data_IF_967129308600
#
_entry.id   IF_967129308600
#
_cell.length_a   1.000
_cell.length_b   1.000
_cell.length_c   1.000
_cell.angle_alpha   90.00
_cell.angle_beta   90.00
_cell.angle_gamma   90.00
#
_symmetry.space_group_name_H-M   'P 1'
#
loop_
_entity.id
_entity.type
_entity.pdbx_description
1 polymer ?
#
# COMPACT_ATOMS: atom_id res chain seq x y z
N UNK A 1 -44.18 4.54 -121.53
CA UNK A 1 -44.10 4.39 -120.70
C UNK A 1 -43.10 3.40 -120.32
N UNK A 2 -41.78 3.40 -119.58
CA UNK A 2 -40.86 2.80 -119.22
C UNK A 2 -39.71 3.03 -120.23
N UNK A 3 -38.32 3.63 -120.12
CA UNK A 3 -37.50 4.07 -120.71
C UNK A 3 -35.93 3.52 -120.02
N UNK A 4 -35.34 2.94 -121.00
CA UNK A 4 -34.42 2.05 -120.56
C UNK A 4 -33.40 2.57 -120.86
N UNK A 5 -32.74 3.35 -119.34
CA UNK A 5 -31.05 4.02 -119.10
C UNK A 5 -30.11 3.13 -118.43
N UNK A 6 -29.48 2.39 -118.60
CA UNK A 6 -28.28 1.57 -118.37
C UNK A 6 -26.93 2.94 -117.60
N UNK A 7 -27.15 2.84 -116.37
CA UNK A 7 -25.72 3.90 -115.83
C UNK A 7 -25.57 2.57 -114.68
N UNK A 8 -24.31 1.91 -115.01
CA UNK A 8 -24.05 1.12 -113.65
C UNK A 8 -23.01 1.37 -113.48
N UNK A 9 -22.43 2.37 -112.50
CA UNK A 9 -20.57 2.49 -112.12
C UNK A 9 -20.45 1.60 -111.45
N UNK A 10 -19.61 1.01 -111.84
CA UNK A 10 -18.67 -0.33 -111.31
C UNK A 10 -17.99 -0.01 -110.47
N UNK A 11 -18.14 -0.68 -108.82
CA UNK A 11 -17.13 -0.54 -107.66
C UNK A 11 -16.33 -1.84 -107.79
N UNK A 12 -14.56 -1.99 -107.95
CA UNK A 12 -13.98 -3.05 -107.95
C UNK A 12 -13.29 -2.59 -106.60
N UNK A 13 -14.09 -3.64 -105.38
CA UNK A 13 -13.29 -3.84 -104.10
C UNK A 13 -11.64 -4.53 -104.73
N UNK A 14 -10.65 -3.89 -104.14
CA UNK A 14 -9.53 -4.38 -103.85
C UNK A 14 -9.41 -5.41 -102.70
N UNK A 15 -8.58 -6.40 -102.84
CA UNK A 15 -8.67 -7.43 -101.78
C UNK A 15 -8.23 -7.04 -100.34
N UNK A 16 -8.63 -6.66 -99.36
CA UNK A 16 -8.46 -7.00 -98.26
C UNK A 16 -7.87 -8.05 -97.23
N UNK A 17 -6.36 -8.36 -96.86
CA UNK A 17 -6.31 -9.59 -96.14
C UNK A 17 -7.48 -9.61 -94.81
N UNK A 18 -7.82 -11.26 -95.09
CA UNK A 18 -8.12 -11.90 -93.62
C UNK A 18 -7.38 -11.66 -92.51
N UNK A 19 -7.93 -10.35 -91.89
CA UNK A 19 -7.53 -10.84 -90.02
C UNK A 19 -7.73 -12.19 -89.75
N UNK A 20 -6.99 -12.95 -88.81
CA UNK A 20 -7.33 -13.91 -88.33
C UNK A 20 -8.33 -13.76 -87.16
N UNK A 21 -9.73 -14.80 -87.41
CA UNK A 21 -10.82 -14.92 -86.09
C UNK A 21 -9.55 -15.01 -84.80
N UNK A 22 -10.37 -14.87 -83.65
CA UNK A 22 -9.66 -14.53 -82.43
C UNK A 22 -10.23 -16.01 -82.46
N UNK A 23 -9.52 -16.90 -81.87
CA UNK A 23 -9.63 -18.34 -81.04
C UNK A 23 -10.48 -18.35 -80.37
N UNK A 24 -11.74 -18.37 -80.07
CA UNK A 24 -12.46 -18.69 -79.37
C UNK A 24 -11.98 -19.67 -78.12
N UNK A 25 -11.88 -19.55 -77.19
CA UNK A 25 -10.76 -20.32 -76.26
C UNK A 25 -12.53 -20.63 -75.27
N UNK A 26 -12.01 -22.29 -75.19
CA UNK A 26 -12.58 -23.32 -74.59
C UNK A 26 -13.04 -22.86 -73.12
N UNK A 27 -14.06 -22.39 -72.65
CA UNK A 27 -14.48 -21.89 -70.88
C UNK A 27 -13.50 -22.81 -70.40
N UNK A 28 -12.09 -22.23 -69.62
CA UNK A 28 -11.45 -22.90 -69.25
C UNK A 28 -12.59 -23.59 -67.80
N UNK A 29 -12.63 -24.99 -67.21
CA UNK A 29 -13.35 -25.31 -66.30
C UNK A 29 -12.88 -23.92 -64.81
N UNK A 30 -14.24 -23.27 -64.43
CA UNK A 30 -13.97 -22.11 -63.77
C UNK A 30 -12.92 -22.88 -62.45
N UNK A 31 -11.91 -22.39 -62.42
CA UNK A 31 -11.08 -22.62 -61.13
C UNK A 31 -11.76 -21.80 -60.15
N UNK A 32 -12.81 -21.90 -59.54
CA UNK A 32 -12.98 -21.04 -58.46
C UNK A 32 -11.92 -20.61 -57.25
N UNK A 33 -11.69 -19.68 -57.77
CA UNK A 33 -10.74 -18.62 -56.01
C UNK A 33 -11.62 -19.71 -54.92
N UNK A 34 -10.52 -20.64 -54.30
CA UNK A 34 -10.91 -21.35 -53.14
C UNK A 34 -11.38 -19.66 -51.96
N UNK A 35 -12.40 -19.00 -52.28
CA UNK A 35 -12.19 -18.14 -51.46
C UNK A 35 -11.77 -18.67 -49.83
N UNK A 36 -10.52 -18.11 -49.57
CA UNK A 36 -9.80 -18.48 -48.20
C UNK A 36 -11.08 -18.68 -47.37
N UNK A 37 -10.50 -19.59 -46.33
CA UNK A 37 -11.48 -20.31 -45.39
C UNK A 37 -10.86 -19.06 -44.37
N UNK A 38 -11.58 -18.42 -43.64
CA UNK A 38 -11.83 -17.42 -42.55
C UNK A 38 -11.26 -18.44 -41.62
N UNK A 39 -9.57 -18.47 -41.64
CA UNK A 39 -9.24 -18.97 -40.76
C UNK A 39 -8.74 -18.10 -39.06
N UNK A 40 -10.00 -17.63 -39.25
CA UNK A 40 -9.78 -16.89 -37.73
C UNK A 40 -9.93 -18.60 -37.25
N UNK A 41 -9.05 -18.61 -35.82
CA UNK A 41 -9.43 -19.17 -34.93
C UNK A 41 -10.90 -18.85 -34.41
N UNK A 42 -12.04 -19.18 -34.61
CA UNK A 42 -13.15 -18.78 -33.85
C UNK A 42 -12.86 -19.58 -32.43
N UNK A 43 -12.26 -19.26 -31.63
CA UNK A 43 -12.37 -19.54 -29.63
C UNK A 43 -14.06 -18.95 -29.79
N UNK A 44 -15.18 -20.11 -30.22
CA UNK A 44 -16.31 -19.94 -29.52
C UNK A 44 -16.28 -20.30 -28.29
N UNK A 45 -17.36 -19.76 -28.31
CA UNK A 45 -17.67 -19.84 -25.81
C UNK A 45 -17.69 -21.22 -25.90
N UNK A 46 -18.03 -22.00 -26.69
CA UNK A 46 -18.82 -23.68 -26.83
C UNK A 46 -17.71 -24.73 -27.71
N UNK A 47 -17.71 -25.27 -27.51
CA UNK A 47 -16.74 -26.38 -28.05
C UNK A 47 -17.72 -27.38 -29.55
N UNK A 48 -18.90 -26.98 -29.51
CA UNK A 48 -19.78 -27.42 -30.47
C UNK A 48 -20.29 -25.88 -31.66
N UNK A 49 -19.97 -25.06 -31.29
CA UNK A 49 -20.05 -23.51 -31.92
C UNK A 49 -18.52 -23.69 -32.63
N UNK A 50 -17.75 -23.89 -31.85
CA UNK A 50 -16.18 -23.58 -32.71
C UNK A 50 -16.06 -24.55 -33.59
N UNK A 51 -16.85 -25.82 -33.52
CA UNK A 51 -16.20 -26.68 -34.76
C UNK A 51 -17.17 -26.22 -35.97
N UNK A 52 -19.08 -25.78 -35.75
CA UNK A 52 -19.61 -25.51 -36.38
C UNK A 52 -19.31 -23.85 -37.32
N UNK A 53 -18.32 -23.88 -36.52
CA UNK A 53 -17.78 -22.37 -37.13
C UNK A 53 -18.06 -21.81 -38.85
N UNK A 54 -17.43 -22.40 -39.44
CA UNK A 54 -17.49 -22.10 -41.08
C UNK A 54 -18.69 -22.63 -41.37
N UNK A 55 -19.61 -23.66 -40.95
CA UNK A 55 -20.99 -23.87 -41.44
C UNK A 55 -22.10 -22.46 -41.23
N UNK A 56 -22.01 -22.23 -39.72
CA UNK A 56 -22.71 -21.00 -39.50
C UNK A 56 -22.14 -19.54 -40.01
N UNK A 57 -20.70 -19.22 -40.53
CA UNK A 57 -20.26 -18.35 -41.52
C UNK A 57 -20.96 -18.47 -43.11
N UNK A 58 -20.85 -19.77 -43.47
CA UNK A 58 -21.46 -20.36 -45.03
C UNK A 58 -23.33 -19.65 -44.78
N UNK A 59 -23.84 -19.94 -43.53
CA UNK A 59 -25.39 -19.89 -43.49
C UNK A 59 -25.99 -18.27 -43.78
N UNK A 60 -24.55 -17.22 -43.21
CA UNK A 60 -25.64 -15.80 -43.41
C UNK A 60 -24.97 -15.49 -44.83
N UNK A 61 -23.90 -15.97 -45.50
CA UNK A 61 -23.82 -15.63 -46.38
C UNK A 61 -24.69 -16.46 -48.09
N UNK A 62 -24.59 -17.28 -47.62
CA UNK A 62 -25.80 -18.21 -48.67
C UNK A 62 -27.32 -17.81 -48.69
N UNK A 63 -27.73 -17.07 -47.50
CA UNK A 63 -29.11 -16.23 -47.34
C UNK A 63 -29.31 -15.14 -48.02
N UNK A 64 -27.91 -14.61 -48.71
CA UNK A 64 -27.71 -13.23 -49.09
C UNK A 64 -26.93 -13.47 -50.67
N UNK A 65 -26.84 -15.13 -51.13
CA UNK A 65 -26.43 -15.28 -52.32
C UNK A 65 -27.90 -14.88 -53.24
N UNK A 66 -27.81 -14.30 -54.26
CA UNK A 66 -29.03 -13.92 -55.02
C UNK A 66 -28.47 -14.76 -56.80
N UNK A 67 -27.78 -15.33 -56.94
CA UNK A 67 -27.37 -16.38 -57.88
C UNK A 67 -26.03 -16.88 -57.34
N UNK A 68 -26.07 -18.14 -57.67
CA UNK A 68 -24.65 -19.56 -57.50
C UNK A 68 -24.52 -20.41 -58.79
N UNK A 69 -23.18 -20.34 -59.67
CA UNK A 69 -23.09 -20.92 -60.53
C UNK A 69 -23.55 -22.36 -60.81
N UNK A 70 -22.80 -22.53 -59.69
CA UNK A 70 -22.93 -24.51 -59.43
C UNK A 70 -23.53 -24.75 -58.52
N UNK A 71 -24.99 -25.17 -57.88
CA UNK A 71 -25.43 -25.60 -56.98
C UNK A 71 -24.86 -26.58 -56.54
N UNK A 72 -24.67 -27.87 -57.19
CA UNK A 72 -24.06 -29.19 -56.77
C UNK A 72 -22.83 -29.15 -56.53
N UNK A 73 -21.71 -28.64 -57.11
CA UNK A 73 -20.57 -28.35 -56.09
C UNK A 73 -20.57 -27.32 -54.59
N UNK A 74 -21.45 -26.47 -54.77
CA UNK A 74 -21.97 -26.35 -53.21
C UNK A 74 -22.25 -27.31 -52.15
N UNK A 75 -23.04 -28.27 -52.71
CA UNK A 75 -23.44 -28.82 -51.85
C UNK A 75 -22.20 -29.79 -51.71
N UNK A 76 -21.88 -30.66 -52.96
CA UNK A 76 -20.74 -31.87 -52.32
C UNK A 76 -19.38 -31.00 -51.17
N UNK A 77 -19.55 -29.33 -51.39
CA UNK A 77 -18.40 -28.95 -50.42
C UNK A 77 -19.30 -28.57 -48.95
N UNK A 78 -20.68 -28.29 -48.81
CA UNK A 78 -21.23 -28.36 -47.53
C UNK A 78 -20.81 -29.64 -47.13
N UNK A 79 -21.02 -30.91 -47.84
CA UNK A 79 -21.19 -32.02 -47.49
C UNK A 79 -19.91 -32.54 -46.80
N UNK A 80 -18.60 -32.06 -47.08
CA UNK A 80 -17.47 -32.14 -46.52
C UNK A 80 -17.09 -31.49 -45.32
N UNK A 81 -17.85 -29.60 -45.94
CA UNK A 81 -17.48 -29.44 -43.77
C UNK A 81 -18.56 -29.99 -42.88
N UNK A 82 -19.67 -30.15 -43.25
CA UNK A 82 -20.24 -31.28 -42.16
C UNK A 82 -19.24 -32.16 -41.37
N UNK A 83 -18.46 -33.17 -42.34
CA UNK A 83 -17.86 -33.68 -42.00
C UNK A 83 -16.66 -33.70 -41.21
N UNK A 84 -16.19 -32.41 -41.20
CA UNK A 84 -14.89 -31.65 -40.56
C UNK A 84 -15.53 -31.22 -39.61
N UNK A 85 -16.90 -30.95 -39.60
CA UNK A 85 -17.48 -30.50 -38.36
C UNK A 85 -18.01 -31.77 -37.21
N UNK A 86 -18.28 -32.95 -37.76
CA UNK A 86 -18.15 -34.02 -36.63
C UNK A 86 -17.11 -34.60 -36.16
N UNK A 87 -15.92 -34.47 -36.92
CA UNK A 87 -14.62 -35.18 -36.55
C UNK A 87 -14.09 -33.86 -35.62
N UNK A 88 -14.66 -32.55 -36.07
CA UNK A 88 -13.92 -31.87 -35.39
C UNK A 88 -14.74 -31.24 -33.26
N UNK A 89 -16.02 -31.67 -33.70
CA UNK A 89 -16.91 -32.14 -32.48
C UNK A 89 -16.55 -33.24 -31.43
N UNK A 90 -16.28 -34.07 -32.21
CA UNK A 90 -15.80 -35.82 -31.29
C UNK A 90 -14.37 -35.43 -31.21
N UNK A 91 -13.26 -34.82 -31.75
CA UNK A 91 -12.01 -34.59 -31.42
C UNK A 91 -11.98 -33.55 -30.26
N UNK A 92 -13.24 -32.72 -29.98
CA UNK A 92 -13.24 -31.57 -28.51
C UNK A 92 -14.25 -32.30 -27.23
N UNK A 93 -14.58 -33.78 -27.78
CA UNK A 93 -15.09 -34.53 -26.12
C UNK A 93 -16.22 -34.48 -26.66
N UNK A 94 -17.24 -34.17 -27.80
CA UNK A 94 -18.06 -34.06 -27.42
C UNK A 94 -19.12 -35.23 -27.30
N UNK A 95 -20.21 -35.75 -27.09
CA UNK A 95 -20.78 -36.99 -27.35
C UNK A 95 -21.56 -37.22 -28.59
N UNK A 96 -21.15 -38.62 -29.38
CA UNK A 96 -21.43 -38.74 -30.26
C UNK A 96 -23.47 -38.50 -31.12
N UNK A 97 -24.24 -38.18 -29.69
CA UNK A 97 -25.40 -38.74 -29.80
C UNK A 97 -25.91 -36.80 -30.25
N UNK A 98 -25.01 -35.88 -29.24
CA UNK A 98 -24.78 -34.75 -29.77
C UNK A 98 -24.66 -34.05 -30.86
N UNK A 99 -23.54 -34.56 -31.58
CA UNK A 99 -22.90 -33.95 -32.91
C UNK A 99 -23.88 -34.74 -33.57
N UNK A 100 -24.44 -35.38 -34.04
CA UNK A 100 -25.80 -36.36 -34.63
C UNK A 100 -27.15 -35.23 -34.82
N UNK A 101 -27.60 -34.62 -33.65
CA UNK A 101 -28.25 -34.18 -33.21
C UNK A 101 -28.12 -32.19 -33.68
N UNK A 102 -27.06 -31.75 -33.24
CA UNK A 102 -26.16 -30.43 -33.81
C UNK A 102 -26.16 -30.32 -35.77
N UNK A 103 -25.24 -31.89 -36.04
CA UNK A 103 -25.15 -31.95 -37.44
C UNK A 103 -27.19 -31.81 -38.30
N UNK A 104 -27.87 -32.45 -37.78
CA UNK A 104 -28.97 -32.47 -38.18
C UNK A 104 -29.98 -31.16 -37.98
N UNK A 105 -29.38 -30.26 -36.80
CA UNK A 105 -30.01 -28.38 -37.07
C UNK A 105 -29.16 -28.07 -38.23
N UNK A 106 -28.07 -28.47 -38.03
CA UNK A 106 -26.95 -27.57 -38.97
C UNK A 106 -27.46 -27.91 -40.65
N UNK A 107 -27.57 -29.00 -40.91
CA UNK A 107 -28.57 -29.30 -42.24
C UNK A 107 -29.88 -28.56 -42.47
N UNK A 108 -30.49 -28.60 -41.71
CA UNK A 108 -31.87 -28.26 -41.86
C UNK A 108 -31.49 -26.82 -42.19
N UNK A 109 -31.05 -26.00 -41.22
CA UNK A 109 -30.90 -24.33 -41.39
C UNK A 109 -30.02 -24.24 -42.46
N UNK A 110 -28.66 -24.74 -43.30
CA UNK A 110 -28.28 -24.52 -44.56
C UNK A 110 -29.42 -24.92 -45.62
N UNK A 111 -30.20 -25.86 -45.65
CA UNK A 111 -31.06 -26.37 -46.64
C UNK A 111 -32.32 -25.39 -46.58
N UNK A 112 -32.57 -24.78 -45.57
CA UNK A 112 -33.94 -23.55 -45.34
C UNK A 112 -33.12 -22.33 -46.09
N UNK A 113 -31.71 -21.98 -45.77
CA UNK A 113 -30.99 -21.09 -46.17
C UNK A 113 -31.05 -21.03 -47.48
N UNK A 114 -30.69 -21.78 -48.13
CA UNK A 114 -30.79 -22.20 -50.01
C UNK A 114 -31.96 -22.44 -50.06
N UNK A 115 -32.96 -23.03 -49.70
CA UNK A 115 -34.22 -23.07 -50.39
C UNK A 115 -34.84 -21.40 -50.46
N UNK A 116 -34.80 -20.97 -49.31
CA UNK A 116 -34.87 -19.51 -49.13
C UNK A 116 -34.06 -18.31 -50.45
N UNK A 117 -33.82 -18.74 -51.34
CA UNK A 117 -32.61 -18.14 -52.48
C UNK A 117 -33.51 -17.91 -53.40
N UNK A 118 -33.56 -17.09 -54.42
CA UNK A 118 -34.15 -17.47 -55.99
C UNK A 118 -33.80 -18.55 -56.90
N UNK A 119 -32.44 -19.11 -56.65
CA UNK A 119 -31.77 -20.02 -57.53
C UNK A 119 -32.00 -21.39 -56.33
N UNK A 120 -32.16 -21.44 -54.92
CA UNK A 120 -32.12 -22.77 -54.77
C UNK A 120 -33.68 -23.50 -54.70
N UNK A 121 -34.62 -22.60 -55.37
CA UNK A 121 -36.09 -23.52 -55.52
C UNK A 121 -36.18 -24.02 -56.99
N UNK A 122 -35.07 -23.16 -57.78
CA UNK A 122 -35.24 -23.73 -59.08
C UNK A 122 -34.16 -24.93 -59.19
N UNK A 123 -33.37 -24.78 -58.45
CA UNK A 123 -32.37 -26.28 -58.70
C UNK A 123 -33.00 -27.40 -57.76
N UNK A 124 -31.97 -28.42 -58.17
CA UNK A 124 -32.10 -29.85 -57.90
C UNK A 124 -32.01 -29.74 -56.54
N UNK A 125 -31.75 -28.69 -55.67
CA UNK A 125 -31.38 -28.88 -54.23
C UNK A 125 -32.48 -29.04 -53.36
N UNK A 126 -33.79 -28.93 -53.67
CA UNK A 126 -34.74 -29.56 -52.89
C UNK A 126 -34.72 -31.52 -53.43
N UNK A 127 -34.77 -31.92 -54.22
CA UNK A 127 -34.61 -33.25 -54.46
C UNK A 127 -33.45 -34.23 -53.63
N UNK A 128 -32.31 -33.17 -53.62
CA UNK A 128 -31.05 -33.69 -53.09
C UNK A 128 -30.30 -32.82 -51.69
N UNK A 129 -31.51 -32.54 -51.03
CA UNK A 129 -30.82 -31.56 -49.92
C UNK A 129 -29.72 -32.05 -48.97
N UNK A 130 -29.09 -31.16 -48.01
CA UNK A 130 -28.48 -32.22 -46.83
C UNK A 130 -28.93 -32.84 -46.15
N UNK A 131 -29.98 -32.37 -45.22
CA UNK A 131 -30.71 -33.70 -44.66
C UNK A 131 -31.11 -34.63 -44.88
N UNK A 132 -31.69 -34.45 -47.26
CA UNK A 132 -32.04 -35.96 -47.46
C UNK A 132 -31.12 -36.89 -47.81
N UNK A 133 -29.61 -35.93 -47.74
CA UNK A 133 -28.40 -36.58 -48.05
C UNK A 133 -27.65 -37.39 -46.87
N UNK A 134 -28.15 -37.00 -45.58
CA UNK A 134 -26.98 -37.46 -44.42
C UNK A 134 -28.26 -37.66 -43.29
N UNK A 135 -29.53 -37.38 -43.40
CA UNK A 135 -30.48 -38.12 -42.18
C UNK A 135 -31.22 -38.68 -42.93
N UNK A 136 -31.95 -38.80 -44.59
CA UNK A 136 -32.83 -39.47 -45.21
C UNK A 136 -34.49 -38.87 -44.65
N UNK A 137 -34.31 -37.63 -44.47
CA UNK A 137 -35.49 -36.83 -44.29
C UNK A 137 -35.47 -35.65 -44.96
N UNK A 138 -36.75 -35.74 -45.41
CA UNK A 138 -36.94 -34.09 -46.51
C UNK A 138 -37.42 -33.25 -45.86
N UNK A 139 -37.93 -33.04 -44.33
CA UNK A 139 -38.51 -31.83 -43.84
C UNK A 139 -38.07 -32.40 -41.98
N UNK A 140 -37.17 -31.24 -41.51
CA UNK A 140 -36.88 -31.19 -40.36
C UNK A 140 -37.06 -29.95 -39.66
N UNK A 141 -37.65 -28.90 -40.12
CA UNK A 141 -37.98 -27.62 -39.55
C UNK A 141 -38.86 -27.52 -38.18
N UNK A 142 -39.99 -28.39 -38.45
CA UNK A 142 -40.49 -28.76 -37.17
C UNK A 142 -39.45 -29.86 -36.14
N UNK A 143 -38.70 -30.66 -36.28
CA UNK A 143 -38.18 -31.42 -35.45
C UNK A 143 -36.65 -30.72 -34.60
N UNK A 144 -36.01 -29.78 -35.53
CA UNK A 144 -35.27 -28.92 -34.77
C UNK A 144 -36.01 -28.05 -33.46
N UNK A 145 -36.94 -27.52 -33.82
CA UNK A 145 -38.05 -27.04 -32.76
C UNK A 145 -38.34 -27.75 -31.38
N UNK A 146 -38.66 -29.10 -31.89
CA UNK A 146 -39.12 -30.07 -30.92
C UNK A 146 -37.83 -31.02 -29.93
N UNK A 147 -36.45 -30.47 -30.57
CA UNK A 147 -35.25 -30.74 -30.19
C UNK A 147 -35.11 -29.43 -29.33
N UNK A 148 -34.74 -28.32 -29.82
CA UNK A 148 -34.91 -26.83 -28.74
C UNK A 148 -35.75 -27.34 -27.67
N UNK A 149 -37.14 -27.40 -27.69
CA UNK A 149 -37.98 -27.57 -26.54
C UNK A 149 -37.35 -28.27 -25.62
N UNK A 150 -36.61 -29.82 -26.00
CA UNK A 150 -36.11 -30.52 -25.43
C UNK A 150 -34.90 -30.24 -24.93
N UNK A 151 -33.64 -29.27 -25.07
CA UNK A 151 -33.12 -28.66 -24.76
C UNK A 151 -33.54 -27.66 -23.19
N UNK A 152 -34.46 -26.95 -24.10
CA UNK A 152 -34.95 -25.99 -22.82
C UNK A 152 -35.08 -27.16 -21.45
N UNK A 153 -35.91 -27.90 -21.44
CA UNK A 153 -36.15 -28.31 -20.12
C UNK A 153 -35.06 -29.00 -19.18
N UNK A 154 -33.79 -29.10 -19.96
CA UNK A 154 -32.52 -29.28 -19.22
C UNK A 154 -31.66 -28.48 -19.80
N UNK A 155 -31.06 -27.11 -19.71
CA UNK A 155 -30.39 -25.91 -20.29
C UNK A 155 -28.87 -26.19 -19.99
N UNK A 156 -28.83 -26.88 -18.88
CA UNK A 156 -27.31 -26.98 -18.33
C UNK A 156 -27.15 -28.67 -18.90
N UNK A 157 -27.47 -29.18 -18.69
CA UNK A 157 -27.23 -30.72 -19.46
C UNK A 157 -26.49 -30.73 -21.18
N UNK A 158 -27.57 -30.09 -21.80
CA UNK A 158 -27.57 -29.76 -23.39
C UNK A 158 -26.99 -28.56 -23.67
N UNK A 159 -26.23 -27.90 -23.22
CA UNK A 159 -26.15 -26.07 -22.78
C UNK A 159 -25.50 -26.23 -24.23
N UNK A 160 -24.35 -26.78 -24.83
CA UNK A 160 -24.32 -26.75 -26.28
C UNK A 160 -24.80 -26.84 -27.44
N UNK A 161 -25.62 -27.44 -27.16
CA UNK A 161 -26.42 -28.20 -28.59
C UNK A 161 -27.74 -26.72 -28.14
N UNK A 162 -27.78 -26.28 -26.81
CA UNK A 162 -28.98 -25.14 -26.98
C UNK A 162 -28.67 -23.87 -27.94
N UNK A 163 -27.24 -23.49 -27.45
CA UNK A 163 -26.20 -22.36 -28.06
C UNK A 163 -26.29 -21.95 -29.62
N UNK A 164 -26.08 -23.74 -30.08
CA UNK A 164 -25.79 -23.86 -31.22
C UNK A 164 -27.41 -23.56 -32.13
N UNK A 165 -28.56 -24.51 -31.72
CA UNK A 165 -29.73 -23.51 -31.77
C UNK A 165 -30.34 -22.33 -31.74
N UNK A 166 -30.01 -21.75 -30.76
CA UNK A 166 -29.99 -20.25 -30.72
C UNK A 166 -29.42 -19.44 -31.73
N UNK A 167 -28.01 -19.72 -32.02
CA UNK A 167 -27.55 -19.42 -33.06
C UNK A 167 -27.91 -19.40 -34.20
N UNK A 168 -28.40 -20.56 -34.58
CA UNK A 168 -29.18 -20.98 -36.07
C UNK A 168 -30.55 -19.77 -36.48
N UNK A 169 -31.24 -19.55 -34.85
CA UNK A 169 -32.22 -18.95 -34.92
C UNK A 169 -31.79 -17.42 -35.49
N UNK A 170 -30.65 -17.13 -34.84
CA UNK A 170 -30.30 -15.70 -35.01
C UNK A 170 -29.76 -15.36 -35.80
N UNK A 171 -29.36 -15.80 -36.66
CA UNK A 171 -29.15 -16.14 -38.19
C UNK A 171 -29.86 -16.36 -39.22
N UNK A 172 -31.29 -16.44 -38.65
CA UNK A 172 -32.33 -16.62 -39.32
C UNK A 172 -33.21 -17.40 -39.70
N UNK A 173 -32.77 -19.02 -39.21
CA UNK A 173 -33.83 -20.18 -39.07
C UNK A 173 -35.13 -19.92 -38.38
N UNK A 174 -35.84 -20.11 -39.49
CA UNK A 174 -37.58 -19.88 -38.94
C UNK A 174 -37.79 -21.17 -39.12
N UNK A 175 -37.54 -22.31 -39.73
CA UNK A 175 -38.49 -23.75 -39.81
C UNK A 175 -39.80 -23.62 -40.00
N UNK A 176 -40.92 -24.45 -39.27
CA UNK A 176 -42.16 -24.35 -38.99
C UNK A 176 -42.95 -22.83 -39.16
N UNK A 177 -42.06 -22.10 -38.66
CA UNK A 177 -42.75 -21.12 -37.75
C UNK A 177 -42.71 -19.59 -39.21
N UNK A 178 -42.13 -20.09 -40.28
CA UNK A 178 -42.60 -19.57 -41.79
C UNK A 178 -43.43 -19.54 -42.07
N UNK A 179 -44.38 -20.71 -41.95
CA UNK A 179 -45.62 -20.79 -42.87
C UNK A 179 -46.62 -20.44 -41.60
N UNK A 180 -46.53 -20.09 -40.53
CA UNK A 180 -47.47 -20.12 -39.39
C UNK A 180 -47.66 -18.12 -39.27
N UNK A 181 -49.12 -18.65 -39.08
CA UNK A 181 -49.92 -17.34 -38.64
C UNK A 181 -48.85 -16.61 -37.34
N UNK A 182 -48.79 -15.18 -37.46
CA UNK A 182 -47.77 -14.34 -36.26
C UNK A 182 -46.55 -15.63 -35.92
N UNK A 183 -46.21 -16.09 -36.67
CA UNK A 183 -44.80 -17.04 -36.58
C UNK A 183 -43.29 -16.35 -36.35
N UNK A 184 -43.31 -15.04 -36.93
CA UNK A 184 -42.33 -14.13 -36.57
C UNK A 184 -42.23 -13.84 -34.84
N UNK A 185 -43.62 -13.56 -34.44
CA UNK A 185 -43.48 -13.10 -32.93
C UNK A 185 -43.22 -14.39 -32.12
N UNK A 186 -43.93 -15.61 -32.27
CA UNK A 186 -43.54 -16.42 -32.06
C UNK A 186 -41.96 -17.25 -31.50
N UNK A 187 -41.34 -16.77 -32.90
CA UNK A 187 -40.00 -16.98 -33.26
C UNK A 187 -38.95 -15.81 -32.20
N UNK A 188 -39.39 -14.71 -32.26
CA UNK A 188 -38.86 -13.77 -31.53
C UNK A 188 -39.31 -14.25 -29.98
N UNK A 189 -40.21 -14.47 -29.58
CA UNK A 189 -40.60 -15.02 -28.02
C UNK A 189 -39.57 -16.30 -27.73
N UNK A 190 -39.12 -17.33 -28.87
CA UNK A 190 -38.84 -18.02 -28.69
C UNK A 190 -37.36 -18.26 -28.46
N UNK A 191 -36.73 -17.06 -29.18
CA UNK A 191 -35.12 -16.45 -29.44
C UNK A 191 -34.71 -15.66 -27.74
N UNK A 192 -35.46 -14.64 -26.90
CA UNK A 192 -35.66 -14.25 -25.78
C UNK A 192 -36.21 -15.75 -25.08
N UNK A 193 -36.61 -16.43 -25.30
CA UNK A 193 -36.81 -17.30 -24.14
C UNK A 193 -35.54 -18.38 -23.92
N UNK A 194 -35.11 -18.61 -25.21
CA UNK A 194 -33.80 -19.56 -25.43
C UNK A 194 -32.50 -18.63 -24.83
N UNK A 195 -32.14 -17.22 -25.22
CA UNK A 195 -31.35 -16.27 -24.74
C UNK A 195 -31.34 -16.50 -22.87
N UNK A 196 -32.48 -16.68 -22.44
CA UNK A 196 -32.63 -16.33 -20.89
C UNK A 196 -32.21 -17.32 -20.43
N UNK A 197 -32.81 -18.80 -20.68
CA UNK A 197 -32.91 -20.22 -20.44
C UNK A 197 -30.50 -20.42 -20.63
N UNK A 198 -30.08 -20.05 -22.04
CA UNK A 198 -28.77 -19.89 -21.43
C UNK A 198 -27.98 -18.82 -20.82
N UNK A 199 -28.36 -17.71 -20.69
CA UNK A 199 -27.99 -16.86 -19.37
C UNK A 199 -28.42 -17.58 -18.54
N UNK A 200 -28.93 -17.76 -17.80
CA UNK A 200 -29.60 -18.52 -16.78
C UNK A 200 -28.44 -19.75 -16.32
N UNK A 201 -28.73 -20.83 -17.43
CA UNK A 201 -27.69 -21.65 -17.45
C UNK A 201 -25.65 -21.46 -17.31
N UNK A 202 -25.08 -20.54 -17.85
CA UNK A 202 -23.88 -19.98 -17.99
C UNK A 202 -23.93 -19.58 -16.42
N UNK A 203 -24.67 -18.62 -15.56
CA UNK A 203 -24.64 -18.27 -14.23
C UNK A 203 -24.17 -16.87 -14.10
N UNK A 204 -23.76 -16.17 -13.94
CA UNK A 204 -23.00 -14.71 -13.72
C UNK A 204 -21.61 -14.65 -14.69
N UNK A 205 -22.06 -13.51 -15.70
CA UNK A 205 -21.16 -13.14 -16.30
C UNK A 205 -20.21 -12.37 -16.10
N UNK A 206 -18.90 -12.46 -16.13
CA UNK A 206 -17.97 -10.95 -16.09
C UNK A 206 -18.68 -9.87 -17.04
N UNK A 207 -18.69 -8.95 -16.05
CA UNK A 207 -19.47 -7.62 -16.93
C UNK A 207 -18.83 -6.69 -17.44
N UNK A 208 -17.20 -7.17 -17.19
CA UNK A 208 -15.71 -5.88 -17.31
C UNK A 208 -15.92 -6.91 -18.81
N UNK A 209 -15.80 -5.46 -19.64
CA UNK A 209 -15.61 -5.71 -21.29
C UNK A 209 -14.04 -5.93 -21.76
N UNK A 210 -12.97 -6.43 -20.98
CA UNK A 210 -11.57 -6.33 -20.89
C UNK A 210 -11.28 -7.30 -19.90
N UNK A 211 -10.92 -8.09 -20.11
CA UNK A 211 -9.87 -9.59 -19.35
C UNK A 211 -8.97 -9.00 -18.75
N UNK A 212 -8.17 -7.94 -18.51
CA UNK A 212 -7.69 -7.09 -17.61
C UNK A 212 -7.91 -5.55 -17.77
N UNK A 213 -9.21 -5.28 -17.60
CA UNK A 213 -8.86 -3.80 -17.46
C UNK A 213 -8.38 -3.54 -15.82
N UNK A 214 -7.98 -4.66 -15.12
CA UNK A 214 -7.24 -4.15 -14.18
C UNK A 214 -5.87 -3.31 -14.73
N UNK A 215 -5.85 -1.97 -14.87
CA UNK A 215 -4.54 -1.37 -15.17
C UNK A 215 -3.65 -1.89 -14.18
N UNK A 216 -2.73 -2.53 -14.77
CA UNK A 216 -1.30 -2.78 -14.52
C UNK A 216 -1.07 -1.87 -12.81
N UNK A 217 -1.17 -2.50 -11.82
CA UNK A 217 -1.15 -2.36 -10.65
C UNK A 217 0.47 -1.26 -10.74
N UNK A 218 0.79 -0.50 -10.93
CA UNK A 218 1.83 0.14 -10.78
C UNK A 218 1.59 0.39 -8.97
N UNK A 219 2.49 0.23 -8.38
CA UNK A 219 2.53 0.04 -7.09
C UNK A 219 3.04 1.79 -6.82
N UNK A 220 2.29 2.75 -7.59
CA UNK A 220 2.46 4.28 -7.15
C UNK A 220 3.02 3.68 -5.50
N UNK A 221 4.40 4.16 -5.67
CA UNK A 221 5.16 4.15 -4.72
C UNK A 221 4.57 5.35 -3.55
N UNK A 222 3.71 4.81 -2.67
CA UNK A 222 2.45 5.63 -1.91
C UNK A 222 3.63 5.97 -0.42
N UNK A 223 4.58 5.14 -0.16
CA UNK A 223 5.77 5.75 0.75
C UNK A 223 6.28 6.94 0.18
N UNK A 224 6.04 7.13 -0.94
CA UNK A 224 6.87 8.46 -1.38
C UNK A 224 6.14 9.71 -1.29
N UNK A 225 4.77 9.63 -1.64
CA UNK A 225 3.99 10.57 -1.66
C UNK A 225 3.25 10.59 -0.59
N UNK A 226 3.25 10.06 0.57
CA UNK A 226 3.30 10.61 1.95
C UNK A 226 4.32 10.35 2.86
N UNK A 227 5.16 10.45 2.72
CA UNK A 227 6.15 11.58 3.78
C UNK A 227 6.11 12.95 3.35
N UNK A 228 5.06 13.60 3.94
CA UNK A 228 4.97 14.86 4.79
C UNK A 228 6.54 14.99 5.18
N UNK A 229 7.19 16.16 4.40
CA UNK A 229 8.59 17.02 5.09
C UNK A 229 8.97 17.35 6.53
N UNK A 230 7.95 17.30 7.20
CA UNK A 230 7.63 17.75 8.46
C UNK A 230 7.98 16.11 9.35
N UNK A 231 8.03 15.13 8.57
CA UNK A 231 8.29 13.82 9.15
C UNK A 231 10.21 14.10 9.05
N UNK A 232 10.55 13.91 8.08
CA UNK A 232 12.10 14.20 8.01
C UNK A 232 12.67 15.22 9.40
N UNK A 233 12.10 16.38 8.83
CA UNK A 233 12.73 17.24 10.23
C UNK A 233 12.49 17.32 11.19
N UNK A 234 11.55 16.39 11.99
CA UNK A 234 11.30 15.39 13.37
C UNK A 234 12.28 14.38 13.82
N UNK A 235 13.24 13.82 12.20
CA UNK A 235 13.98 13.47 12.67
C UNK A 235 15.07 13.26 12.70
N UNK A 236 15.16 14.21 11.81
CA UNK A 236 16.46 15.46 11.99
C UNK A 236 16.84 15.76 13.44
N UNK A 237 16.04 16.48 13.60
CA UNK A 237 15.42 17.15 14.95
C UNK A 237 16.10 15.86 16.60
N UNK A 238 15.37 14.75 16.53
CA UNK A 238 15.61 13.99 17.34
C UNK A 238 16.73 13.59 17.22
N UNK A 239 17.99 13.11 16.32
CA UNK A 239 18.73 12.57 15.71
C UNK A 239 19.79 13.95 16.60
N UNK A 240 19.93 15.01 16.31
CA UNK A 240 20.42 16.60 16.77
C UNK A 240 19.99 16.48 18.27
N UNK A 241 19.07 16.38 19.10
CA UNK A 241 18.96 15.93 20.46
C UNK A 241 20.03 14.77 21.01
N UNK A 242 19.41 13.75 20.21
CA UNK A 242 20.09 12.28 20.82
C UNK A 242 21.97 12.70 20.83
N UNK A 243 22.26 12.96 19.60
CA UNK A 243 23.60 13.55 19.47
C UNK A 243 23.76 14.66 20.79
N UNK A 244 22.99 15.84 20.95
CA UNK A 244 23.93 16.66 21.54
C UNK A 244 23.87 16.42 23.39
N UNK A 245 23.02 15.05 23.72
CA UNK A 245 22.62 14.61 24.94
C UNK A 245 23.73 13.56 25.03
N UNK A 246 24.27 12.77 24.16
CA UNK A 246 25.15 11.94 24.18
C UNK A 246 26.51 12.90 24.76
N UNK A 247 26.53 13.69 23.62
CA UNK A 247 28.30 15.08 24.16
C UNK A 247 27.53 15.26 25.51
N UNK A 248 26.59 15.88 25.57
CA UNK A 248 26.82 16.15 27.46
C UNK A 248 27.03 15.19 28.22
N UNK A 249 26.68 14.29 28.01
CA UNK A 249 26.95 13.00 28.91
C UNK A 249 28.57 12.62 28.54
N UNK A 250 28.71 12.03 27.78
CA UNK A 250 30.82 12.14 27.40
C UNK A 250 31.42 13.70 27.91
N UNK A 251 30.99 14.60 28.06
CA UNK A 251 31.59 15.88 28.33
C UNK A 251 31.70 15.66 30.13
N UNK A 252 30.44 15.22 30.59
CA UNK A 252 30.12 15.01 32.21
C UNK A 252 31.19 13.95 32.72
N UNK A 253 31.32 12.80 31.83
CA UNK A 253 32.18 11.70 32.35
C UNK A 253 33.36 11.94 32.53
N UNK A 254 34.04 12.84 31.47
CA UNK A 254 35.71 13.07 30.84
C UNK A 254 35.95 14.57 31.77
N UNK A 255 34.74 15.26 32.54
CA UNK A 255 35.02 16.05 33.93
C UNK A 255 35.12 15.77 35.06
N UNK A 256 34.59 15.23 35.29
CA UNK A 256 34.35 14.54 36.79
C UNK A 256 35.58 14.41 37.59
N UNK A 257 36.54 13.36 36.45
CA UNK A 257 38.07 13.05 37.07
C UNK A 257 38.37 13.88 37.24
N UNK A 258 38.68 15.09 36.14
CA UNK A 258 39.85 16.59 35.94
C UNK A 258 39.08 16.98 37.28
N UNK A 259 38.14 17.35 37.78
CA UNK A 259 37.91 18.20 38.73
C UNK A 259 38.27 17.33 40.00
N UNK A 260 38.10 16.16 40.02
CA UNK A 260 38.34 15.45 41.34
C UNK A 260 40.50 15.82 41.24
N UNK A 261 40.67 15.71 40.32
CA UNK A 261 42.50 15.68 40.26
C UNK A 261 42.55 17.40 40.65
N UNK A 262 41.85 18.39 40.17
CA UNK A 262 42.26 19.74 40.75
C UNK A 262 41.75 19.65 42.09
N UNK A 263 40.45 19.20 42.74
CA UNK A 263 40.26 19.32 43.99
C UNK A 263 41.22 18.72 45.20
N UNK A 264 41.86 17.52 44.81
CA UNK A 264 43.08 16.55 45.23
C UNK A 264 44.27 17.36 45.76
N UNK A 265 44.69 18.67 44.85
CA UNK A 265 46.01 19.19 44.49
C UNK A 265 45.78 19.78 45.92
N UNK A 266 44.87 20.35 46.71
CA UNK A 266 44.36 20.82 47.99
C UNK A 266 44.86 22.54 47.85
N UNK A 267 44.68 23.18 48.91
CA UNK A 267 45.21 24.38 49.18
C UNK A 267 46.24 24.13 48.93
N UNK A 268 47.38 25.04 48.07
CA UNK A 268 48.81 25.58 48.10
C UNK A 268 48.89 25.63 49.24
N UNK A 269 50.07 24.96 50.08
CA UNK A 269 50.52 25.57 51.28
C UNK A 269 51.27 26.74 50.68
N UNK A 270 50.58 28.00 50.97
CA UNK A 270 51.36 29.42 50.98
C UNK A 270 51.78 28.82 52.43
N UNK A 271 53.51 28.82 52.12
CA UNK A 271 54.47 28.68 52.70
C UNK A 271 54.26 30.35 53.89
N UNK A 272 53.74 29.92 54.97
CA UNK A 272 53.22 30.95 56.15
C UNK A 272 54.87 31.20 56.32
N UNK A 273 54.95 32.54 55.92
CA UNK A 273 55.43 33.65 57.18
C UNK A 273 55.53 32.93 57.85
N UNK A 274 56.85 32.62 58.82
CA UNK A 274 56.46 33.14 60.48
C UNK A 274 56.47 34.32 60.85
N UNK A 275 55.34 35.14 61.01
CA UNK A 275 54.79 36.54 61.73
C UNK A 275 54.64 35.44 63.71
N UNK A 276 54.82 36.38 64.00
CA UNK A 276 54.43 35.93 65.25
C UNK A 276 53.37 36.02 65.69
N UNK A 277 52.45 35.25 65.41
CA UNK A 277 51.26 34.91 65.97
C UNK A 277 50.90 35.85 66.87
N UNK A 278 50.10 36.58 66.89
CA UNK A 278 49.35 37.57 68.55
C UNK A 278 48.51 36.51 68.55
N UNK A 279 48.22 35.99 69.94
CA UNK A 279 47.44 34.72 70.47
C UNK A 279 45.89 35.66 69.73
N UNK A 280 45.18 35.25 68.44
CA UNK A 280 43.80 35.90 68.43
C UNK A 280 42.54 36.85 69.91
N UNK A 281 42.72 37.45 70.14
CA UNK A 281 41.89 38.27 71.29
C UNK A 281 40.42 37.43 70.92
N UNK A 282 39.85 36.45 71.99
CA UNK A 282 38.74 35.51 71.98
C UNK A 282 37.75 36.64 72.49
N UNK A 283 37.35 37.11 71.29
CA UNK A 283 36.05 38.24 70.81
C UNK A 283 34.63 36.81 70.77
N UNK A 284 34.36 37.33 72.07
CA UNK A 284 32.57 36.12 72.00
C UNK A 284 31.94 36.72 71.27
N UNK A 285 31.98 36.15 69.54
CA UNK A 285 30.70 36.78 68.69
C UNK A 285 29.50 35.66 69.14
N UNK A 286 28.42 36.29 68.30
CA UNK A 286 27.08 35.37 68.73
C UNK A 286 27.33 34.50 67.79
N UNK A 287 27.83 33.08 68.11
CA UNK A 287 27.86 32.01 67.64
C UNK A 287 26.46 31.09 66.78
N UNK A 288 26.52 30.45 65.57
CA UNK A 288 25.06 30.20 65.36
C UNK A 288 24.68 29.11 66.26
N UNK A 289 25.76 28.67 66.93
CA UNK A 289 24.52 27.10 67.21
C UNK A 289 23.30 27.61 68.56
N UNK A 290 24.01 29.10 69.07
CA UNK A 290 22.72 29.75 69.98
C UNK A 290 21.80 29.85 69.42
N UNK A 291 21.42 30.55 68.07
CA UNK A 291 20.60 30.99 67.57
C UNK A 291 19.59 29.43 66.94
N UNK A 292 20.54 28.54 66.62
CA UNK A 292 19.15 27.28 66.57
C UNK A 292 19.71 25.87 67.46
N UNK A 293 19.51 25.70 68.71
CA UNK A 293 19.51 24.89 69.85
C UNK A 293 18.49 24.35 69.93
N UNK A 294 17.10 24.91 69.62
CA UNK A 294 16.35 23.94 69.19
C UNK A 294 15.44 22.71 67.88
N UNK A 295 17.02 23.46 66.80
CA UNK A 295 16.78 22.40 65.96
C UNK A 295 18.32 21.90 65.52
N UNK A 296 19.11 21.82 66.30
CA UNK A 296 20.43 21.28 66.83
C UNK A 296 19.19 19.78 68.05
N UNK A 297 18.46 20.30 69.12
CA UNK A 297 17.87 18.75 69.95
C UNK A 297 17.03 18.24 69.26
N UNK A 298 16.55 18.72 67.70
CA UNK A 298 15.23 18.12 67.05
C UNK A 298 16.30 17.24 65.70
N UNK A 299 17.54 17.17 65.84
CA UNK A 299 17.88 16.47 65.12
C UNK A 299 18.36 17.19 63.21
N UNK A 300 17.69 17.89 63.20
CA UNK A 300 17.21 18.88 61.80
C UNK A 300 18.97 19.48 61.39
N UNK A 301 19.74 20.13 62.17
CA UNK A 301 21.07 20.36 61.91
C UNK A 301 22.13 20.05 62.74
N UNK A 302 23.06 20.12 62.24
CA UNK A 302 24.24 20.01 62.71
C UNK A 302 25.46 21.14 62.83
N UNK A 303 25.45 21.69 64.27
CA UNK A 303 26.04 23.15 64.15
C UNK A 303 27.33 23.02 64.70
N UNK A 304 28.61 22.94 63.78
CA UNK A 304 30.07 23.43 64.64
C UNK A 304 30.59 24.84 64.72
N UNK A 305 31.42 24.97 65.77
CA UNK A 305 31.56 26.61 65.95
C UNK A 305 32.62 26.84 66.19
N UNK A 306 33.56 27.03 65.02
CA UNK A 306 35.49 27.09 65.49
C UNK A 306 35.85 28.62 65.84
N UNK A 307 37.10 28.45 65.74
CA UNK A 307 37.68 29.95 66.52
C UNK A 307 37.10 31.29 64.66
N UNK A 308 37.48 30.65 63.78
CA UNK A 308 37.73 31.36 62.27
C UNK A 308 36.35 30.96 61.75
N UNK A 309 35.69 30.19 62.11
CA UNK A 309 34.13 29.82 61.41
C UNK A 309 33.34 29.10 61.86
N UNK A 310 31.90 29.50 61.74
CA UNK A 310 30.56 28.70 61.92
C UNK A 310 30.06 27.59 60.76
N UNK A 311 29.86 26.77 61.27
CA UNK A 311 29.55 25.47 59.73
C UNK A 311 28.54 25.10 60.62
N UNK A 312 27.30 25.03 59.39
CA UNK A 312 26.21 24.32 59.94
C UNK A 312 25.95 23.15 58.63
N UNK A 313 25.61 21.78 59.69
CA UNK A 313 25.83 21.00 58.31
C UNK A 313 24.14 20.74 58.65
N UNK A 314 23.38 20.18 57.24
CA UNK A 314 22.09 19.55 57.11
C UNK A 314 22.50 18.44 55.96
N UNK A 315 21.45 17.47 56.49
CA UNK A 315 21.17 16.18 55.93
C UNK A 315 20.43 16.35 54.38
N UNK A 316 21.63 16.19 53.65
CA UNK A 316 20.91 16.23 51.87
C UNK A 316 19.38 15.46 51.54
N UNK A 317 19.48 14.24 51.84
CA UNK A 317 18.28 13.55 51.65
C UNK A 317 17.17 14.31 52.15
N UNK A 318 17.26 14.84 53.76
CA UNK A 318 15.62 15.68 54.34
C UNK A 318 15.61 16.90 53.42
N UNK A 319 16.78 17.41 52.78
CA UNK A 319 16.74 18.88 52.65
C UNK A 319 15.89 18.57 51.10
N UNK A 320 15.94 17.86 50.48
CA UNK A 320 16.32 17.84 48.84
C UNK A 320 15.48 16.37 48.43
N UNK A 321 14.79 15.81 47.62
CA UNK A 321 14.20 14.87 46.73
C UNK A 321 15.02 14.42 46.11
N UNK A 322 15.31 12.70 46.28
CA UNK A 322 16.39 12.05 45.24
C UNK A 322 16.32 12.91 43.64
N UNK A 323 17.54 12.84 42.93
CA UNK A 323 17.81 13.84 42.12
C UNK A 323 17.22 15.23 42.09
N UNK A 324 17.08 16.11 42.67
CA UNK A 324 16.84 17.00 43.14
C UNK A 324 17.73 18.31 43.80
N UNK A 325 17.25 19.30 43.01
CA UNK A 325 18.08 20.52 44.27
C UNK A 325 16.64 21.13 44.77
N UNK A 326 15.62 21.11 44.36
CA UNK A 326 14.52 21.96 45.01
C UNK A 326 14.31 21.67 46.46
N UNK A 327 14.14 22.02 47.47
CA UNK A 327 14.15 22.42 48.87
C UNK A 327 12.74 22.05 49.53
N UNK A 328 12.65 20.37 50.18
CA UNK A 328 11.43 19.99 50.45
C UNK A 328 10.46 21.24 51.49
N UNK A 329 9.27 22.04 50.86
CA UNK A 329 8.32 22.23 51.80
C UNK A 329 8.50 22.83 53.06
N UNK A 330 8.52 21.32 53.82
CA UNK A 330 8.86 20.64 55.57
C UNK A 330 10.65 22.08 56.37
N UNK A 331 11.00 22.26 54.91
CA UNK A 331 12.63 22.41 55.43
C UNK A 331 12.60 24.33 55.12
N UNK A 332 11.84 24.58 54.51
CA UNK A 332 11.45 26.05 54.10
C UNK A 332 11.77 26.79 55.51
N UNK A 333 10.82 26.24 56.33
CA UNK A 333 10.90 27.21 57.74
C UNK A 333 12.27 27.16 58.70
N UNK A 334 12.95 26.30 58.34
CA UNK A 334 14.01 26.11 59.20
C UNK A 334 15.55 26.82 58.35
N UNK A 335 15.31 26.53 56.98
CA UNK A 335 15.94 27.95 56.34
C UNK A 335 15.84 29.25 56.32
N UNK A 336 14.50 29.39 56.92
CA UNK A 336 14.42 30.92 57.20
C UNK A 336 15.11 31.25 58.59
N UNK A 337 14.34 30.46 59.79
CA UNK A 337 15.07 30.50 60.95
C UNK A 337 17.06 30.84 60.53
N UNK A 338 17.34 29.89 59.86
CA UNK A 338 19.10 30.01 59.69
C UNK A 338 19.61 31.15 58.56
N UNK A 339 18.65 31.72 57.88
CA UNK A 339 18.95 33.11 57.10
C UNK A 339 18.32 34.53 58.04
N UNK A 340 17.95 34.06 59.24
CA UNK A 340 17.57 35.44 60.02
C UNK A 340 18.89 34.90 61.49
N UNK A 341 18.89 33.75 61.41
CA UNK A 341 20.29 33.78 62.25
C UNK A 341 21.84 34.18 61.69
N UNK A 342 21.65 33.80 60.65
CA UNK A 342 22.79 34.86 59.67
C UNK A 342 23.24 35.79 59.26
N UNK A 343 21.81 36.82 59.53
CA UNK A 343 21.59 38.45 59.57
C UNK A 343 22.32 38.82 60.90
N UNK A 344 22.41 38.49 61.59
CA UNK A 344 22.73 38.87 63.44
C UNK A 344 24.19 38.74 63.77
N UNK A 345 24.69 37.68 62.45
CA UNK A 345 26.54 37.59 62.42
C UNK A 345 26.80 38.56 61.01
N UNK A 346 28.50 38.81 61.51
CA UNK A 346 29.04 39.53 60.10
C UNK A 346 30.06 38.61 59.60
N UNK A 347 30.08 38.45 58.21
CA UNK A 347 31.10 37.34 57.76
C UNK A 347 30.99 37.07 56.12
N UNK A 348 31.41 36.34 55.34
CA UNK A 348 31.04 35.84 54.37
C UNK A 348 30.80 34.46 55.08
N UNK A 349 29.60 34.18 53.83
CA UNK A 349 28.75 33.02 53.80
C UNK A 349 28.77 32.09 52.45
N UNK A 350 30.12 30.99 53.10
CA UNK A 350 29.88 29.77 51.78
C UNK A 350 29.35 28.73 52.05
N UNK A 351 28.16 28.41 50.93
CA UNK A 351 27.01 27.46 50.80
C UNK A 351 27.58 26.20 50.32
N UNK A 352 28.16 25.36 50.64
CA UNK A 352 28.61 24.15 49.63
C UNK A 352 28.04 22.81 49.56
N UNK A 353 28.02 22.25 48.70
CA UNK A 353 27.32 21.41 48.31
C UNK A 353 28.09 19.55 47.55
N UNK A 354 27.66 18.74 49.21
CA UNK A 354 28.07 17.29 48.62
C UNK A 354 27.10 16.36 48.51
N UNK A 355 27.49 15.60 47.72
CA UNK A 355 27.00 14.17 47.14
C UNK A 355 27.60 13.21 47.73
N UNK A 356 27.23 12.14 47.42
CA UNK A 356 28.10 10.59 47.65
C UNK A 356 28.44 10.06 46.36
N UNK A 357 29.48 8.98 46.53
CA UNK A 357 30.09 8.23 45.15
C UNK A 357 29.30 7.69 44.55
N UNK A 358 27.79 7.49 44.25
CA UNK A 358 26.87 7.44 43.35
C UNK A 358 26.77 8.07 42.60
N UNK A 359 27.03 7.52 41.07
CA UNK A 359 26.79 8.42 39.96
C UNK A 359 25.45 8.76 39.31
N UNK A 360 25.73 10.49 39.34
CA UNK A 360 23.99 10.51 38.67
C UNK A 360 24.32 11.42 37.35
N UNK A 361 23.33 10.63 36.55
CA UNK A 361 23.03 11.16 35.45
C UNK A 361 21.52 11.11 34.47
N UNK A 362 21.11 12.34 34.57
CA UNK A 362 19.78 12.98 34.60
C UNK A 362 20.01 13.36 33.16
N UNK A 363 18.56 13.87 32.87
CA UNK A 363 18.78 15.06 31.59
C UNK A 363 18.94 16.62 32.80
N UNK A 364 18.29 16.50 33.65
CA UNK A 364 18.80 17.63 34.65
C UNK A 364 20.33 17.78 35.49
N UNK A 365 20.79 16.58 36.04
CA UNK A 365 21.95 17.15 36.37
C UNK A 365 22.86 15.98 35.81
N UNK A 366 23.49 16.18 34.93
CA UNK A 366 24.94 15.37 34.50
C UNK A 366 25.99 14.46 34.91
N UNK A 367 25.81 15.16 36.10
CA UNK A 367 26.98 14.60 37.11
C UNK A 367 26.66 15.43 39.17
N UNK A 368 27.59 14.51 39.52
CA UNK A 368 27.17 14.38 40.94
C UNK A 368 27.80 16.31 41.54
N UNK A 369 28.76 16.76 40.75
CA UNK A 369 29.18 17.94 40.94
C UNK A 369 28.09 18.74 40.48
N UNK A 370 27.62 18.74 39.52
CA UNK A 370 26.54 19.82 38.86
C UNK A 370 25.06 19.55 39.54
N UNK A 371 24.92 18.36 40.41
CA UNK A 371 23.59 18.35 41.15
C UNK A 371 24.06 18.70 42.47
N UNK A 372 25.23 18.77 43.26
CA UNK A 372 25.92 19.14 44.34
C UNK A 372 25.65 21.03 44.66
N UNK A 373 26.43 21.23 43.13
CA UNK A 373 26.00 22.96 42.52
C UNK A 373 25.06 23.45 43.20
N UNK A 374 24.10 22.69 42.37
CA UNK A 374 22.66 23.58 42.05
C UNK A 374 22.07 23.21 43.70
N UNK A 375 22.08 22.22 44.51
CA UNK A 375 21.51 22.41 45.68
C UNK A 375 22.24 23.57 46.56
N UNK A 376 23.47 23.85 46.42
CA UNK A 376 24.32 24.78 47.38
C UNK A 376 23.32 26.12 46.18
N UNK A 377 23.65 26.31 45.22
CA UNK A 377 22.77 27.46 44.84
C UNK A 377 21.39 27.68 44.90
N UNK A 378 20.25 26.72 45.22
CA UNK A 378 19.22 26.52 45.42
C UNK A 378 19.03 27.33 47.18
N UNK A 379 20.11 26.51 48.07
CA UNK A 379 20.20 27.09 49.42
C UNK A 379 20.38 28.75 49.25
N UNK A 380 21.82 29.24 49.13
CA UNK A 380 21.82 30.40 48.74
C UNK A 380 20.74 31.17 48.27
N UNK A 381 20.34 30.73 47.44
CA UNK A 381 19.05 31.71 46.46
C UNK A 381 18.33 31.90 47.52
N UNK A 382 17.57 30.97 48.98
CA UNK A 382 16.78 31.45 49.70
C UNK A 382 17.47 32.16 50.90
N UNK A 383 18.71 31.79 51.34
CA UNK A 383 19.29 32.74 52.44
C UNK A 383 19.64 33.87 51.93
N UNK A 384 20.04 34.22 50.76
CA UNK A 384 20.09 35.40 50.02
C UNK A 384 19.00 36.27 50.02
N UNK A 385 17.50 35.85 49.03
CA UNK A 385 16.61 36.40 49.63
C UNK A 385 15.69 37.08 50.57
N UNK A 386 16.32 35.83 51.56
CA UNK A 386 15.88 36.40 53.26
C UNK A 386 16.98 37.69 54.05
N UNK A 387 18.14 37.37 53.86
CA UNK A 387 18.40 38.18 54.07
C UNK A 387 18.93 39.45 53.57
N UNK A 388 18.92 39.83 52.16
CA UNK A 388 18.95 41.24 51.54
C UNK A 388 20.35 41.55 50.91
N UNK A 389 21.28 40.71 51.27
CA UNK A 389 22.70 40.83 51.25
C UNK A 389 23.71 39.87 50.41
N UNK A 390 22.92 39.94 49.31
CA UNK A 390 23.92 39.01 48.21
C UNK A 390 25.08 38.92 47.72
N UNK A 391 25.77 39.62 48.17
CA UNK A 391 27.43 40.08 47.25
C UNK A 391 27.80 39.28 49.05
N UNK A 392 27.11 38.69 50.18
CA UNK A 392 28.06 37.98 50.94
C UNK A 392 27.74 36.79 50.93
N UNK A 393 27.19 35.95 49.50
CA UNK A 393 26.99 35.07 49.94
C UNK A 393 27.79 34.11 48.97
N UNK A 394 28.22 33.34 48.40
CA UNK A 394 29.11 31.85 47.64
C UNK A 394 28.25 30.90 47.84
N UNK A 395 28.03 29.94 46.44
CA UNK A 395 27.93 28.42 46.31
C UNK A 395 28.30 27.92 45.55
N UNK A 396 29.40 26.48 45.65
CA UNK A 396 30.23 25.86 45.24
C UNK A 396 29.57 24.32 45.90
N UNK A 397 29.78 23.65 44.68
CA UNK A 397 29.27 22.14 44.46
C UNK A 397 30.81 21.40 44.75
N UNK A 398 30.88 20.41 45.75
CA UNK A 398 32.08 19.51 46.09
C UNK A 398 32.05 18.01 45.51
N UNK A 399 30.97 17.78 45.31
CA UNK A 399 30.60 16.38 44.59
C UNK A 399 30.75 15.65 45.89
N UNK A 400 31.48 14.44 45.55
CA UNK A 400 31.94 12.94 46.71
C UNK A 400 33.14 13.38 47.06
N UNK A 401 34.39 14.63 46.86
CA UNK A 401 35.38 14.66 47.54
C UNK A 401 36.30 14.93 48.44
N UNK A 402 34.82 15.16 49.15
CA UNK A 402 35.09 15.53 50.61
C UNK A 402 34.22 14.56 51.34
N UNK A 403 34.11 13.41 51.69
CA UNK A 403 33.71 12.53 52.34
C UNK A 403 33.85 12.75 54.06
N UNK A 404 32.18 12.70 54.75
CA UNK A 404 32.45 13.01 56.24
C UNK A 404 32.22 11.30 56.74
N UNK A 405 32.18 10.79 56.45
CA UNK A 405 31.70 9.17 56.41
C UNK A 405 31.73 8.15 55.26
N UNK A 406 32.28 6.95 56.05
CA UNK A 406 32.28 5.81 54.83
C UNK A 406 31.64 5.94 53.61
N UNK A 407 32.05 5.58 52.58
CA UNK A 407 31.00 5.87 51.40
C UNK A 407 30.46 4.06 51.13
N UNK A 408 31.15 2.88 51.66
CA UNK A 408 30.49 1.70 51.83
C UNK A 408 29.13 1.36 52.48
N UNK A 409 28.78 2.32 53.34
CA UNK A 409 27.44 1.76 53.85
C UNK A 409 26.11 2.57 53.58
N UNK A 410 24.71 2.83 53.01
CA UNK A 410 23.51 3.39 53.49
C UNK A 410 23.71 5.09 53.80
N UNK A 411 24.24 4.72 55.40
CA UNK A 411 23.93 5.58 56.33
C UNK A 411 25.49 6.46 56.47
N UNK A 412 26.65 6.02 55.60
CA UNK A 412 27.42 6.79 55.47
C UNK A 412 27.65 7.57 53.99
N UNK A 413 26.94 7.17 53.20
CA UNK A 413 26.77 7.97 51.80
C UNK A 413 25.30 8.89 52.98
N UNK A 414 24.35 8.62 53.23
CA UNK A 414 23.58 9.67 53.74
C UNK A 414 23.84 10.97 54.29
N UNK A 415 25.22 10.54 55.27
CA UNK A 415 26.15 11.44 55.08
C UNK A 415 26.90 12.47 54.80
N UNK A 416 27.36 11.72 53.87
CA UNK A 416 28.05 12.46 52.68
C UNK A 416 27.29 13.01 51.63
N UNK A 417 25.50 12.65 51.01
CA UNK A 417 24.89 13.97 50.67
C UNK A 417 24.48 15.09 52.03
N UNK A 418 25.02 15.93 51.97
CA UNK A 418 25.06 16.96 52.69
C UNK A 418 25.00 18.27 52.06
N UNK A 419 24.26 19.76 52.78
CA UNK A 419 24.56 20.74 52.50
C UNK A 419 25.37 21.67 53.72
N UNK A 420 26.59 21.97 53.67
CA UNK A 420 27.16 23.31 54.25
C UNK A 420 27.06 24.33 54.50
N UNK A 421 26.68 25.08 55.70
CA UNK A 421 26.46 26.91 55.40
C UNK A 421 27.95 27.21 56.41
N UNK A 422 29.04 27.56 55.48
CA UNK A 422 30.25 28.48 56.69
C UNK A 422 29.80 29.88 56.40
N UNK A 423 29.86 30.14 57.87
CA UNK A 423 30.28 31.57 57.93
C UNK A 423 31.80 32.20 58.55
N UNK A 424 32.32 32.88 57.58
CA UNK A 424 33.98 32.96 58.01
C UNK A 424 33.47 34.02 58.68
N UNK A 425 34.36 34.09 59.40
CA UNK A 425 34.36 35.32 60.63
C UNK A 425 35.20 36.62 60.03
N UNK A 426 34.72 37.75 60.13
CA UNK A 426 35.33 38.66 59.52
C UNK A 426 36.80 39.17 60.14
N UNK A 427 37.37 39.31 59.31
CA UNK A 427 39.20 39.71 59.63
C UNK A 427 39.86 38.67 59.81
N UNK A 428 39.78 37.20 58.53
CA UNK A 428 40.34 36.04 58.53
C UNK A 428 40.70 36.17 56.65
N UNK A 429 41.97 36.92 56.71
CA UNK A 429 41.72 36.66 54.94
C UNK A 429 43.46 36.02 54.97
#
# INVERSE_FOLDING_TARGET
>A
MHPNDDDRTQFMPRPGGRAPEPVRAEPSPLAMPAAPMLTGKSQGLNPLESAAGPLLALLTRLRNTIAHPAPASLRAQLLAYLRQFEERAEAAGIARNEVLLARYALCTALDEAVLSTPWGSTSDWGKQSLLITVHNEAWGGEKVFQLLDHCLQSPRERLYLLELLYLCMCLGFEGRYRVMNDGRSHLEALRERTAAAIRSARGEHERELSPHWRGVTVARDRLAQFMPPWIAVAIGVALLLALLFGLRLKLASDAEPVFKNIHALGEIPVQAIDRPVAQPKVIERPRLAGFLVEDIKAGRVAVEDAVDRSVVTIRGDELFASASSSIVDDYQPLMLRIADAIRKVKGQVRVTGHSDNRPIATLRFPSNWALSEARAKSVLDILAAKTGQADRFSAEGRSDTEPVATNATAEGRARNRRVEITVLAEGVE
#
